data_IF_231267289508
#
_entry.id   IF_231267289508
#
_cell.length_a   1.000
_cell.length_b   1.000
_cell.length_c   1.000
_cell.angle_alpha   90.00
_cell.angle_beta   90.00
_cell.angle_gamma   90.00
#
_symmetry.space_group_name_H-M   'P 1'
#
loop_
_entity.id
_entity.type
_entity.pdbx_description
1 polymer ?
#
# COMPACT_ATOMS: atom_id res chain seq x y z
N UNK A 1 -0.96 -5.37 -29.43
CA UNK A 1 -1.61 -5.84 -28.07
C UNK A 1 -2.27 -4.52 -27.57
N UNK A 2 -3.46 -4.90 -26.91
CA UNK A 2 -4.44 -4.12 -26.29
C UNK A 2 -4.14 -3.85 -24.48
N UNK A 3 -3.68 -3.03 -23.91
CA UNK A 3 -3.32 -2.33 -22.69
C UNK A 3 -4.54 -2.02 -21.76
N UNK A 4 -4.91 -2.43 -20.73
CA UNK A 4 -6.09 -2.63 -19.95
C UNK A 4 -5.22 -2.02 -18.27
N UNK A 5 -5.79 -0.89 -18.02
CA UNK A 5 -5.65 -0.23 -16.50
C UNK A 5 -6.79 -1.12 -15.70
N UNK A 6 -6.39 -1.17 -14.71
CA UNK A 6 -7.67 -1.74 -13.40
C UNK A 6 -7.30 -0.62 -12.46
N UNK A 7 -8.80 -0.15 -12.12
CA UNK A 7 -8.21 0.40 -10.88
C UNK A 7 -9.33 -0.47 -9.77
N UNK A 8 -8.55 -0.89 -8.79
CA UNK A 8 -9.10 -2.12 -8.16
C UNK A 8 -9.08 -2.03 -6.25
N UNK A 9 -9.83 -2.67 -5.44
CA UNK A 9 -10.09 -2.22 -4.25
C UNK A 9 -9.86 -3.89 -3.44
N UNK A 10 -8.81 -4.21 -2.15
CA UNK A 10 -9.14 -5.45 -1.68
C UNK A 10 -8.69 -5.48 -0.39
N UNK A 11 -9.75 -6.59 0.53
CA UNK A 11 -9.07 -6.84 1.85
C UNK A 11 -8.25 -7.71 1.58
N UNK A 12 -6.56 -7.33 2.03
CA UNK A 12 -5.61 -7.94 2.22
C UNK A 12 -5.41 -9.33 2.96
N UNK A 13 -6.46 -9.13 4.10
CA UNK A 13 -6.25 -9.56 5.43
C UNK A 13 -6.10 -11.43 5.06
N UNK A 14 -6.36 -12.18 4.36
CA UNK A 14 -6.14 -13.67 4.10
C UNK A 14 -4.99 -13.69 2.94
N UNK A 15 -4.57 -12.59 1.98
CA UNK A 15 -4.00 -12.80 1.32
C UNK A 15 -1.83 -12.83 1.43
N UNK A 16 -1.12 -13.62 1.03
CA UNK A 16 0.25 -13.46 1.12
C UNK A 16 0.80 -12.07 0.67
N UNK A 17 -0.09 -10.84 0.50
CA UNK A 17 0.21 -9.71 -0.28
C UNK A 17 -0.23 -9.71 -1.78
N UNK A 18 0.11 -8.59 -2.29
CA UNK A 18 0.12 -8.66 -4.19
C UNK A 18 0.45 -9.79 -5.01
N UNK A 19 2.02 -10.03 -4.44
CA UNK A 19 2.44 -11.30 -5.34
C UNK A 19 3.62 -11.66 -4.10
N UNK A 20 3.87 -12.85 -3.87
CA UNK A 20 4.55 -13.54 -2.70
C UNK A 20 6.42 -13.45 -3.72
N UNK A 21 7.16 -13.28 -3.11
CA UNK A 21 8.81 -13.20 -3.35
C UNK A 21 9.04 -14.66 -3.04
N UNK A 22 9.43 -15.26 -4.01
CA UNK A 22 9.90 -17.03 -4.12
C UNK A 22 9.14 -17.60 -5.35
N UNK A 23 9.74 -19.09 -5.24
CA UNK A 23 9.43 -20.23 -6.18
C UNK A 23 8.35 -20.86 -6.29
N UNK A 24 7.28 -20.56 -5.00
CA UNK A 24 6.33 -21.05 -5.10
C UNK A 24 4.88 -20.80 -5.85
N UNK A 25 4.41 -21.65 -7.09
CA UNK A 25 3.92 -21.03 -7.91
C UNK A 25 2.29 -21.21 -7.12
N UNK A 26 1.97 -21.58 -6.14
CA UNK A 26 0.68 -21.83 -5.29
C UNK A 26 0.48 -20.68 -4.44
N UNK A 27 0.78 -19.98 -4.71
CA UNK A 27 1.11 -18.20 -3.75
C UNK A 27 -1.02 -18.04 -4.02
N UNK A 28 -1.57 -18.09 -2.63
CA UNK A 28 -2.45 -17.12 -1.98
C UNK A 28 -2.58 -15.55 -2.06
N UNK A 29 -2.40 -15.05 -3.40
CA UNK A 29 -1.91 -13.56 -4.22
C UNK A 29 -3.24 -13.49 -4.53
N UNK A 30 -3.12 -12.14 -4.31
CA UNK A 30 -4.05 -10.81 -4.78
C UNK A 30 -3.72 -11.22 -6.46
N UNK A 31 -2.66 -11.12 -7.18
CA UNK A 31 -1.91 -11.16 -8.43
C UNK A 31 -2.87 -12.59 -8.98
N UNK A 32 -2.43 -13.79 -8.36
CA UNK A 32 -2.79 -14.89 -8.99
C UNK A 32 -4.08 -15.10 -9.12
N UNK A 33 -5.31 -15.13 -8.22
CA UNK A 33 -6.67 -14.51 -8.61
C UNK A 33 -7.00 -13.78 -9.30
N UNK A 34 -6.23 -12.54 -10.09
CA UNK A 34 -6.61 -11.76 -10.80
C UNK A 34 -6.13 -12.36 -12.20
N UNK A 35 -4.88 -13.09 -12.44
CA UNK A 35 -4.19 -13.90 -13.44
C UNK A 35 -5.19 -15.11 -13.63
N UNK A 36 -5.54 -15.91 -13.21
CA UNK A 36 -6.86 -16.86 -12.86
C UNK A 36 -8.13 -16.37 -13.67
N UNK A 37 -8.44 -15.45 -13.18
CA UNK A 37 -10.15 -15.23 -13.78
C UNK A 37 -9.32 -14.38 -15.33
N UNK A 38 -8.67 -13.76 -15.38
CA UNK A 38 -8.62 -13.14 -17.06
C UNK A 38 -8.17 -14.42 -17.69
N UNK A 39 -7.40 -15.64 -17.58
CA UNK A 39 -6.69 -16.42 -18.20
C UNK A 39 -8.46 -17.76 -18.67
N UNK A 40 -9.35 -17.70 -17.55
CA UNK A 40 -10.15 -18.22 -17.74
C UNK A 40 -10.94 -17.51 -19.03
N UNK A 41 -11.07 -15.92 -19.13
CA UNK A 41 -11.74 -15.44 -19.53
C UNK A 41 -10.96 -15.63 -21.06
N UNK A 42 -9.93 -15.50 -21.53
CA UNK A 42 -9.74 -15.28 -22.61
C UNK A 42 -8.82 -16.35 -22.98
N UNK A 43 -8.09 -17.08 -22.42
CA UNK A 43 -7.22 -17.90 -22.83
C UNK A 43 -5.88 -17.88 -22.74
N UNK A 44 -5.64 -16.73 -22.53
CA UNK A 44 -4.25 -16.03 -22.17
C UNK A 44 -3.36 -16.30 -21.08
N UNK A 45 -2.01 -16.56 -20.68
CA UNK A 45 -1.56 -16.13 -19.52
C UNK A 45 -0.66 -14.82 -19.60
N UNK A 46 -0.82 -14.29 -18.96
CA UNK A 46 -0.41 -12.73 -19.13
C UNK A 46 0.23 -12.03 -17.64
N UNK A 47 1.09 -10.99 -18.02
CA UNK A 47 1.65 -10.59 -16.74
C UNK A 47 1.01 -9.20 -16.42
N UNK A 48 0.95 -9.36 -15.06
CA UNK A 48 0.37 -8.14 -14.31
C UNK A 48 1.39 -6.83 -14.00
N UNK A 49 1.03 -5.83 -14.07
CA UNK A 49 2.44 -4.75 -13.37
C UNK A 49 1.14 -4.37 -12.78
N UNK A 50 1.89 -3.59 -11.46
CA UNK A 50 1.22 -3.05 -10.44
C UNK A 50 1.85 -1.99 -10.15
N UNK A 51 1.23 -1.11 -9.44
CA UNK A 51 1.55 0.12 -8.92
C UNK A 51 2.29 0.18 -7.71
N UNK A 52 1.67 -0.31 -6.74
CA UNK A 52 2.63 -0.58 -5.09
C UNK A 52 2.66 -2.17 -5.20
N UNK A 53 3.58 -3.14 -4.82
CA UNK A 53 2.90 -4.19 -4.00
C UNK A 53 2.89 -3.93 -2.71
N UNK A 54 1.94 -4.13 -2.35
CA UNK A 54 1.09 -4.08 -0.97
C UNK A 54 1.82 -5.75 -0.31
N UNK A 55 2.01 -5.50 0.81
CA UNK A 55 2.83 -7.28 1.67
C UNK A 55 1.40 -7.70 2.04
N UNK A 56 1.80 -8.91 2.54
CA UNK A 56 1.03 -9.65 3.63
C UNK A 56 0.17 -8.97 4.32
N UNK A 57 -1.48 -9.67 4.58
CA UNK A 57 -2.21 -8.68 4.87
C UNK A 57 -2.58 -7.41 5.29
N UNK A 58 -1.86 -6.92 3.79
CA UNK A 58 -2.29 -5.31 4.00
C UNK A 58 -3.32 -4.77 2.57
N UNK A 59 -4.48 -4.06 2.69
CA UNK A 59 -5.25 -3.88 1.85
C UNK A 59 -4.59 -2.40 1.46
N UNK A 60 -6.32 -2.56 0.59
CA UNK A 60 -6.20 -1.63 -0.57
C UNK A 60 -7.57 -1.18 -1.07
N UNK A 61 -7.54 0.66 -1.28
CA UNK A 61 -8.64 0.98 -1.57
C UNK A 61 -8.74 1.29 -3.10
N UNK A 62 -7.38 1.73 -3.64
CA UNK A 62 -7.42 2.32 -5.07
C UNK A 62 -5.78 1.82 -5.32
N UNK A 63 -5.68 0.47 -5.65
CA UNK A 63 -5.13 0.01 -6.18
C UNK A 63 -5.02 -0.14 -7.67
N UNK A 64 -3.43 0.65 -8.53
CA UNK A 64 -3.88 0.36 -10.14
C UNK A 64 -2.64 -0.81 -10.54
N UNK A 65 -3.74 -1.56 -11.28
CA UNK A 65 -2.80 -2.42 -11.97
C UNK A 65 -2.61 -2.42 -13.69
N UNK A 66 -1.88 -2.91 -14.56
CA UNK A 66 -2.20 -3.07 -15.78
C UNK A 66 -1.69 -4.39 -16.67
N UNK A 67 -2.51 -4.52 -17.67
CA UNK A 67 -2.24 -6.57 -18.15
C UNK A 67 -2.31 -6.00 -19.94
N UNK A 68 -1.98 -7.04 -20.70
CA UNK A 68 -2.00 -6.54 -21.54
C UNK A 68 -2.49 -7.84 -22.71
N UNK A 69 -3.64 -8.07 -23.67
CA UNK A 69 -4.29 -9.06 -24.06
C UNK A 69 -4.18 -8.98 -25.85
N UNK A 70 -3.68 -10.40 -26.23
CA UNK A 70 -3.28 -10.06 -27.99
C UNK A 70 -4.79 -9.62 -28.64
N UNK A 71 -6.30 -10.23 -27.97
CA UNK A 71 -7.53 -9.42 -28.36
C UNK A 71 -8.25 -8.34 -27.80
N UNK A 72 -8.96 -7.62 -28.79
CA UNK A 72 -9.46 -6.90 -28.06
C UNK A 72 -11.00 -7.18 -27.05
N UNK A 73 -10.98 -6.61 -25.92
CA UNK A 73 -12.41 -6.91 -25.34
C UNK A 73 -13.21 -5.53 -24.61
N UNK A 74 -14.31 -5.33 -24.80
CA UNK A 74 -14.77 -3.96 -24.08
C UNK A 74 -14.32 -4.07 -22.81
N UNK A 75 -13.97 -3.02 -22.33
CA UNK A 75 -13.56 -2.66 -20.81
C UNK A 75 -15.02 -2.72 -19.50
N UNK A 76 -15.42 -2.69 -20.49
CA UNK A 76 -16.72 -3.06 -19.13
C UNK A 76 -17.50 -4.08 -19.26
N UNK A 77 -17.02 -5.17 -20.50
CA UNK A 77 -16.73 -6.91 -20.42
C UNK A 77 -16.08 -7.14 -18.96
N UNK A 78 -14.66 -6.83 -19.55
CA UNK A 78 -13.82 -7.42 -18.57
C UNK A 78 -14.06 -6.79 -16.96
N UNK A 79 -14.84 -5.79 -16.72
CA UNK A 79 -14.94 -5.41 -15.42
C UNK A 79 -15.97 -6.20 -15.02
N UNK A 80 -16.67 -6.53 -16.14
CA UNK A 80 -18.31 -7.64 -15.53
C UNK A 80 -17.93 -8.49 -15.09
N UNK A 81 -16.84 -9.20 -15.84
CA UNK A 81 -16.04 -10.98 -15.38
C UNK A 81 -15.40 -10.95 -14.83
N UNK A 82 -14.47 -10.01 -14.90
CA UNK A 82 -13.53 -10.13 -13.13
C UNK A 82 -14.38 -10.13 -11.87
N UNK A 83 -15.73 -8.77 -11.57
CA UNK A 83 -16.36 -8.52 -10.26
C UNK A 83 -17.36 -9.93 -9.92
N UNK A 84 -17.58 -10.66 -11.43
CA UNK A 84 -18.88 -11.97 -10.98
C UNK A 84 -17.60 -13.28 -10.76
N UNK A 85 -16.67 -13.08 -11.11
CA UNK A 85 -16.14 -14.73 -10.35
C UNK A 85 -14.63 -14.29 -9.79
N UNK A 86 -13.77 -12.84 -9.11
CA UNK A 86 -13.23 -12.97 -8.39
C UNK A 86 -13.48 -13.31 -6.81
N UNK A 87 -12.85 -13.74 -5.86
CA UNK A 87 -13.49 -13.79 -4.65
C UNK A 87 -14.32 -12.27 -3.85
N UNK A 88 -14.74 -12.54 -3.02
CA UNK A 88 -15.86 -10.89 -2.78
C UNK A 88 -14.81 -9.77 -1.77
N UNK A 89 -13.61 -10.36 -1.21
CA UNK A 89 -12.87 -9.37 -0.70
C UNK A 89 -11.57 -8.71 -2.07
N UNK A 90 -11.89 -8.80 -3.23
CA UNK A 90 -11.37 -8.50 -4.43
C UNK A 90 -12.34 -7.63 -5.50
N UNK A 91 -12.39 -6.79 -5.79
CA UNK A 91 -13.46 -5.72 -6.45
C UNK A 91 -12.50 -4.70 -7.48
N UNK A 92 -12.77 -4.92 -8.60
CA UNK A 92 -12.53 -4.05 -9.90
C UNK A 92 -13.35 -2.79 -10.15
N UNK A 93 -13.08 -1.71 -9.49
CA UNK A 93 -13.75 -0.28 -9.51
C UNK A 93 -14.21 0.05 -11.09
N UNK A 94 -12.59 0.12 -11.78
CA UNK A 94 -12.60 0.89 -12.97
C UNK A 94 -11.38 0.02 -14.33
N UNK A 95 -12.21 -0.45 -15.21
CA UNK A 95 -11.27 -0.75 -16.34
C UNK A 95 -11.28 0.02 -17.84
N UNK A 96 -10.38 0.31 -18.21
CA UNK A 96 -9.77 1.15 -18.79
C UNK A 96 -9.04 0.76 -20.07
N UNK A 97 -9.06 1.26 -21.37
CA UNK A 97 -7.76 0.82 -22.63
C UNK A 97 -7.02 2.07 -22.39
N UNK A 98 -5.84 1.92 -22.18
CA UNK A 98 -4.72 2.99 -21.99
C UNK A 98 -3.53 2.77 -23.14
N UNK A 99 -2.79 3.73 -23.58
CA UNK A 99 -1.70 3.49 -23.86
C UNK A 99 -0.94 2.13 -24.29
N UNK A 100 -0.46 2.15 -25.09
CA UNK A 100 0.86 0.77 -25.39
C UNK A 100 1.42 0.66 -24.36
N UNK A 101 2.23 1.78 -24.33
CA UNK A 101 3.34 2.11 -23.23
C UNK A 101 3.18 2.23 -21.77
N UNK A 102 1.94 2.13 -21.29
CA UNK A 102 1.58 2.71 -20.03
C UNK A 102 2.05 1.66 -19.13
N UNK A 103 2.72 1.77 -17.69
CA UNK A 103 2.85 1.05 -16.80
C UNK A 103 2.72 1.14 -15.78
N UNK A 104 1.64 0.72 -14.88
CA UNK A 104 1.27 1.16 -13.60
C UNK A 104 2.28 1.31 -12.33
N UNK A 105 3.66 0.64 -12.60
CA UNK A 105 4.76 0.85 -11.65
C UNK A 105 4.99 2.18 -12.35
N UNK A 106 5.69 2.08 -13.64
CA UNK A 106 6.75 3.48 -13.99
C UNK A 106 5.58 4.27 -13.81
N UNK A 107 4.92 4.48 -14.41
CA UNK A 107 4.19 5.66 -13.81
C UNK A 107 3.33 6.47 -12.92
N UNK A 108 3.62 5.13 -11.71
CA UNK A 108 2.95 5.69 -10.72
C UNK A 108 3.71 6.90 -10.19
N UNK A 109 3.60 8.15 -9.63
CA UNK A 109 3.85 8.78 -9.20
C UNK A 109 4.06 9.31 -7.37
N UNK A 110 3.01 8.83 -7.40
CA UNK A 110 3.24 8.94 -5.43
C UNK A 110 2.27 8.02 -5.23
N UNK A 111 2.75 7.37 -3.99
CA UNK A 111 1.77 6.09 -3.37
C UNK A 111 1.63 7.33 -1.81
N UNK A 112 0.48 6.88 -1.53
CA UNK A 112 -0.18 7.21 0.11
C UNK A 112 -0.29 5.53 0.70
N UNK A 113 0.42 5.56 1.72
CA UNK A 113 -0.02 4.86 3.04
C UNK A 113 -1.18 5.27 3.98
N UNK A 114 -2.10 4.60 4.24
CA UNK A 114 -3.21 5.23 5.70
C UNK A 114 -3.11 4.14 6.59
N UNK A 115 -2.92 4.56 7.72
CA UNK A 115 -3.09 3.50 9.24
C UNK A 115 -3.62 4.19 10.09
N UNK A 116 -5.13 3.49 10.32
CA UNK A 116 -6.12 4.08 10.80
C UNK A 116 -5.88 3.13 12.46
N UNK A 117 -5.98 4.36 13.88
CA UNK A 117 -5.96 3.97 15.02
C UNK A 117 -7.34 4.02 15.77
N UNK A 118 -7.67 2.92 16.54
CA UNK A 118 -9.05 2.81 17.33
C UNK A 118 -8.47 3.19 18.54
N UNK A 119 -8.96 4.00 19.30
CA UNK A 119 -8.30 4.88 20.82
C UNK A 119 -9.79 4.87 21.48
N UNK A 120 -10.75 3.96 21.07
CA UNK A 120 -11.52 3.79 22.10
C UNK A 120 -11.72 2.89 22.92
N UNK A 121 -11.95 3.32 24.37
CA UNK A 121 -12.09 2.24 25.73
C UNK A 121 -12.89 1.11 24.96
N UNK A 122 -13.51 0.85 24.06
CA UNK A 122 -14.07 -0.62 23.44
C UNK A 122 -13.89 -0.95 22.52
N UNK A 123 -13.28 -1.63 22.39
CA UNK A 123 -12.82 -2.18 21.01
C UNK A 123 -13.57 -2.14 19.65
N UNK A 124 -13.91 -1.48 18.40
CA UNK A 124 -15.28 -1.78 17.50
C UNK A 124 -14.41 -3.47 16.61
N UNK A 125 -15.08 -4.43 16.83
CA UNK A 125 -15.18 -5.62 16.49
C UNK A 125 -15.73 -5.44 14.96
N UNK A 126 -16.15 -4.93 14.40
CA UNK A 126 -16.91 -4.39 13.09
C UNK A 126 -15.10 -3.52 12.05
N UNK A 127 -14.74 -2.73 12.95
CA UNK A 127 -13.69 -2.45 11.85
C UNK A 127 -11.66 -3.05 12.56
N UNK A 128 -12.11 -4.30 13.42
CA UNK A 128 -11.08 -4.74 14.03
C UNK A 128 -9.78 -5.39 13.03
N UNK A 129 -10.25 -5.05 11.81
CA UNK A 129 -9.47 -5.55 10.57
C UNK A 129 -8.99 -4.61 9.99
N UNK A 130 -9.10 -2.99 9.66
CA UNK A 130 -8.62 -2.14 9.23
C UNK A 130 -8.12 -0.98 10.12
N UNK A 131 -8.40 -1.38 11.62
CA UNK A 131 -7.66 -0.60 12.47
C UNK A 131 -7.03 -1.22 13.20
N UNK A 132 -5.77 -0.29 13.87
CA UNK A 132 -4.96 -0.87 14.88
C UNK A 132 -6.21 -0.42 16.41
N UNK A 133 -6.06 -1.04 16.97
CA UNK A 133 -6.64 -0.69 18.61
C UNK A 133 -5.42 -0.99 19.37
N UNK A 134 -5.96 0.63 19.92
CA UNK A 134 -5.13 0.65 21.64
C UNK A 134 -5.58 1.06 22.74
N UNK A 135 -5.41 0.59 23.63
CA UNK A 135 -6.54 1.36 24.72
C UNK A 135 -5.48 2.27 25.37
N UNK A 136 -4.42 2.92 24.79
CA UNK A 136 -3.36 3.83 25.62
C UNK A 136 -3.62 4.73 24.46
N UNK A 137 -4.38 6.34 24.76
CA UNK A 137 -3.78 7.45 23.81
C UNK A 137 -2.82 7.74 23.78
N UNK A 138 -2.53 7.84 22.53
CA UNK A 138 -1.01 8.18 22.07
C UNK A 138 -0.99 9.77 21.71
N UNK A 139 0.07 9.94 22.59
CA UNK A 139 0.73 11.48 22.22
C UNK A 139 1.18 12.01 20.87
N UNK A 140 -0.22 12.54 20.13
CA UNK A 140 -0.44 13.30 19.20
C UNK A 140 0.65 13.98 18.33
N UNK A 141 0.29 15.30 19.72
CA UNK A 141 1.84 16.11 19.44
C UNK A 141 3.36 15.54 19.50
N UNK A 142 3.50 14.70 20.11
CA UNK A 142 5.01 14.15 19.93
C UNK A 142 5.15 13.34 18.57
N UNK A 143 3.85 12.61 17.92
CA UNK A 143 3.76 11.78 16.26
C UNK A 143 4.28 12.78 15.42
N UNK A 144 2.91 13.89 15.65
CA UNK A 144 3.20 15.00 14.76
C UNK A 144 4.80 15.66 14.73
N UNK A 145 5.51 16.16 15.89
CA UNK A 145 6.88 16.50 15.61
C UNK A 145 7.88 15.55 15.04
N UNK A 146 7.36 14.15 16.16
CA UNK A 146 8.63 12.92 15.40
C UNK A 146 8.40 13.11 13.51
N UNK A 147 7.07 13.03 13.61
CA UNK A 147 6.83 12.59 11.82
C UNK A 147 7.18 14.09 11.08
N UNK A 148 7.77 15.13 11.61
CA UNK A 148 8.49 16.02 10.76
C UNK A 148 10.19 15.84 10.46
N UNK A 149 10.37 15.01 10.93
CA UNK A 149 12.16 14.63 10.66
C UNK A 149 11.96 13.23 9.52
N UNK A 150 10.94 13.06 8.84
CA UNK A 150 10.80 11.84 8.18
C UNK A 150 10.27 12.06 6.84
N UNK A 151 9.79 13.98 6.49
CA UNK A 151 10.01 14.55 5.37
C UNK A 151 10.82 14.92 4.80
N UNK A 152 10.37 14.57 3.39
CA UNK A 152 11.64 15.03 2.64
C UNK A 152 12.34 13.36 2.28
N UNK A 153 13.57 14.24 0.93
CA UNK A 153 14.41 12.85 0.80
C UNK A 153 15.45 12.71 1.38
N UNK A 154 15.56 11.27 2.08
CA UNK A 154 16.26 10.90 2.96
C UNK A 154 16.63 9.27 2.78
N UNK A 155 17.83 9.37 3.63
CA UNK A 155 18.01 7.23 3.03
C UNK A 155 17.33 6.26 3.91
N UNK A 156 16.33 5.69 3.52
CA UNK A 156 15.33 4.41 5.08
C UNK A 156 15.95 3.67 4.86
N UNK A 157 17.51 3.40 4.56
CA UNK A 157 17.68 1.96 4.84
C UNK A 157 17.33 1.32 6.30
N UNK A 158 17.13 2.25 7.22
CA UNK A 158 16.82 1.49 8.41
C UNK A 158 15.48 0.94 8.74
N UNK A 159 14.64 1.59 8.00
CA UNK A 159 12.90 1.42 7.96
C UNK A 159 12.46 0.51 6.99
N UNK A 160 13.91 -0.78 6.48
CA UNK A 160 13.42 -1.77 5.49
C UNK A 160 14.10 -2.94 5.75
N UNK A 161 13.28 -4.55 5.54
CA UNK A 161 14.02 -5.55 5.65
C UNK A 161 14.15 -6.04 4.05
N UNK A 162 14.38 -5.33 3.04
CA UNK A 162 14.75 -5.18 1.91
C UNK A 162 16.65 -5.34 1.92
N UNK A 163 17.07 -6.87 2.00
CA UNK A 163 18.21 -6.75 1.56
C UNK A 163 19.41 -6.58 0.53
N UNK A 164 18.40 -6.13 -0.59
CA UNK A 164 19.23 -5.91 -1.98
C UNK A 164 18.38 -4.89 -2.73
N UNK A 165 18.07 -3.48 -2.75
CA UNK A 165 17.92 -2.54 -2.89
C UNK A 165 19.04 -1.80 -4.02
N UNK A 166 18.80 -1.41 -5.12
CA UNK A 166 19.61 -0.28 -5.51
C UNK A 166 19.94 0.86 -5.27
N UNK A 167 18.65 1.09 -4.32
CA UNK A 167 18.74 2.67 -3.66
C UNK A 167 17.69 2.06 -3.17
N UNK A 168 18.40 2.62 -1.43
CA UNK A 168 17.13 3.16 0.04
C UNK A 168 16.90 4.64 -0.08
N UNK A 169 17.17 5.63 -0.69
CA UNK A 169 16.82 7.31 -0.47
C UNK A 169 15.40 6.90 -1.41
N UNK A 170 14.06 7.86 -0.06
CA UNK A 170 13.05 7.85 -0.67
C UNK A 170 12.78 9.68 -0.31
N UNK A 171 11.64 10.36 -1.22
CA UNK A 171 11.62 11.38 -1.13
C UNK A 171 9.69 10.99 -0.37
N UNK A 172 9.54 12.08 0.95
CA UNK A 172 8.49 11.13 1.32
C UNK A 172 7.57 12.70 1.19
N UNK A 173 6.59 12.85 0.81
CA UNK A 173 6.20 14.42 0.40
C UNK A 173 5.28 14.80 1.69
N UNK A 174 4.62 13.91 2.52
CA UNK A 174 4.00 14.42 3.25
C UNK A 174 3.81 13.09 4.75
N UNK A 175 3.35 13.54 5.89
CA UNK A 175 3.34 12.53 6.65
C UNK A 175 1.76 13.59 7.65
N UNK A 176 0.40 13.39 7.24
CA UNK A 176 -0.61 13.55 8.05
C UNK A 176 -1.09 12.68 9.39
N UNK A 177 -0.97 13.41 10.43
CA UNK A 177 -1.92 12.95 11.72
C UNK A 177 -2.77 13.39 11.95
N UNK A 178 -4.04 13.05 12.02
CA UNK A 178 -5.27 13.66 12.01
C UNK A 178 -6.09 12.35 13.18
N UNK A 179 -7.12 13.40 14.15
CA UNK A 179 -7.97 12.67 14.92
C UNK A 179 -9.46 12.88 14.40
N UNK A 180 -10.38 12.15 14.89
CA UNK A 180 -11.73 12.17 14.45
C UNK A 180 -12.26 11.84 16.24
N UNK A 181 -12.73 12.06 17.15
CA UNK A 181 -12.90 11.88 18.19
C UNK A 181 -12.03 10.64 18.80
N UNK A 182 -12.25 9.21 18.48
CA UNK A 182 -11.47 7.78 19.00
C UNK A 182 -10.75 7.48 17.84
N UNK A 183 -11.20 8.31 16.63
CA UNK A 183 -9.96 8.03 15.62
C UNK A 183 -9.12 8.66 15.83
N UNK A 184 -7.82 7.71 15.05
CA UNK A 184 -6.40 8.78 14.79
C UNK A 184 -6.12 8.20 13.17
N UNK A 185 -5.80 8.75 12.33
CA UNK A 185 -5.33 8.32 11.22
C UNK A 185 -3.89 8.87 10.30
N UNK A 186 -3.19 7.62 10.40
CA UNK A 186 -1.25 8.80 9.73
C UNK A 186 -1.53 8.25 8.43
N UNK A 187 -1.36 9.21 7.74
CA UNK A 187 -1.52 9.51 6.27
C UNK A 187 0.09 9.88 5.87
N UNK A 188 0.79 8.77 5.12
CA UNK A 188 2.16 8.63 4.79
C UNK A 188 2.14 8.65 3.39
N UNK A 189 2.81 9.97 2.49
CA UNK A 189 2.53 10.18 0.89
C UNK A 189 4.05 10.35 0.55
N UNK A 190 4.48 9.29 -0.41
CA UNK A 190 5.38 9.27 -0.45
C UNK A 190 6.00 8.92 -2.52
N UNK A 191 7.31 9.01 -3.10
CA UNK A 191 7.41 8.65 -4.14
C UNK A 191 7.34 7.42 -4.96
N UNK A 192 7.49 6.59 -3.62
CA UNK A 192 7.84 5.04 -3.66
C UNK A 192 8.25 4.54 -2.00
N UNK A 193 7.72 3.35 -1.92
CA UNK A 193 8.42 3.34 -0.25
C UNK A 193 9.07 1.58 -0.80
N UNK A 194 10.07 1.46 0.36
CA UNK A 194 11.17 -0.05 0.23
C UNK A 194 10.30 -1.00 1.05
N UNK A 195 10.38 -2.23 0.71
CA UNK A 195 9.79 -3.41 1.66
C UNK A 195 9.78 -2.99 3.23
N UNK A 196 8.42 -3.32 3.72
CA UNK A 196 7.57 -2.78 5.17
C UNK A 196 8.14 -1.58 5.46
N UNK A 197 8.11 -0.53 4.71
CA UNK A 197 8.79 0.70 5.29
C UNK A 197 8.03 1.69 5.75
N UNK A 198 6.58 1.80 5.34
CA UNK A 198 5.46 2.86 5.80
C UNK A 198 5.64 1.66 7.36
N UNK A 199 5.29 0.40 7.36
CA UNK A 199 5.11 0.30 8.56
C UNK A 199 6.47 0.14 9.77
N UNK A 200 7.19 0.61 9.23
CA UNK A 200 8.12 0.43 10.16
C UNK A 200 8.37 2.00 11.03
N UNK A 201 8.27 2.95 9.92
CA UNK A 201 7.67 4.17 10.16
C UNK A 201 6.43 4.62 11.14
N UNK A 202 5.25 3.56 10.67
CA UNK A 202 4.44 3.75 11.63
C UNK A 202 4.51 3.60 13.18
N UNK A 203 5.68 2.08 13.29
CA UNK A 203 5.92 1.61 14.40
C UNK A 203 6.52 2.34 15.31
N UNK A 204 7.77 3.43 14.33
CA UNK A 204 8.37 4.30 15.14
C UNK A 204 7.13 5.44 15.70
N UNK A 205 6.02 6.31 15.31
CA UNK A 205 5.53 6.85 15.57
C UNK A 205 4.41 6.36 16.28
N UNK A 206 4.35 5.49 16.66
CA UNK A 206 3.37 4.86 17.85
C UNK A 206 3.85 4.44 19.35
N UNK A 207 5.68 4.37 19.00
CA UNK A 207 6.45 4.16 20.17
C UNK A 207 7.00 5.41 20.50
N UNK A 208 6.90 6.84 19.97
CA UNK A 208 6.93 8.12 20.30
C UNK A 208 5.64 8.34 21.00
N UNK A 209 4.53 8.31 19.86
CA UNK A 209 2.84 8.60 20.67
C UNK A 209 3.02 7.96 21.98
N UNK A 210 3.74 6.53 22.68
CA UNK A 210 2.98 6.05 23.64
C UNK A 210 4.21 5.81 24.82
N UNK A 211 5.40 6.84 24.63
CA UNK A 211 6.39 7.24 25.17
C UNK A 211 7.54 6.18 25.39
N UNK A 212 7.49 5.28 24.87
CA UNK A 212 8.13 4.20 24.65
C UNK A 212 9.59 4.85 23.44
N UNK A 213 9.29 5.84 22.82
CA UNK A 213 10.71 6.14 22.41
C UNK A 213 10.20 7.76 22.32
N UNK A 214 11.34 8.75 22.31
CA UNK A 214 11.34 9.97 21.59
C UNK A 214 11.38 10.84 20.55
N UNK A 215 11.22 12.17 20.48
CA UNK A 215 11.11 12.72 19.40
C UNK A 215 12.49 12.32 18.79
N UNK A 216 13.37 12.50 19.66
CA UNK A 216 15.01 12.84 18.90
C UNK A 216 15.33 11.68 18.58
N UNK A 217 14.96 10.10 18.79
CA UNK A 217 15.42 9.00 18.76
C UNK A 217 14.85 8.79 16.87
N UNK A 218 14.05 9.68 16.50
CA UNK A 218 13.26 9.64 15.02
C UNK A 218 14.47 10.61 14.26
N UNK A 219 14.96 11.51 14.52
CA UNK A 219 16.17 12.86 14.42
C UNK A 219 17.20 11.53 14.43
N UNK A 220 18.05 11.15 15.24
CA UNK A 220 19.04 10.40 15.08
C UNK A 220 18.78 9.33 13.97
N UNK A 221 18.13 8.56 14.14
CA UNK A 221 17.64 8.22 13.26
C UNK A 221 17.52 7.84 11.96
N UNK A 222 17.17 8.98 11.20
CA UNK A 222 17.32 10.30 9.82
C UNK A 222 18.32 10.63 9.58
N UNK A 223 19.15 11.44 10.88
CA UNK A 223 20.64 11.36 10.70
C UNK A 223 21.74 10.01 10.60
N UNK A 224 21.14 9.01 10.41
CA UNK A 224 22.10 7.96 10.26
C UNK A 224 22.76 7.73 11.38
N UNK A 225 22.30 7.82 12.86
CA UNK A 225 22.75 7.42 14.11
C UNK A 225 22.42 5.91 14.00
N UNK A 226 23.40 5.27 15.14
CA UNK A 226 22.50 4.12 15.69
C UNK A 226 22.03 4.36 16.97
N UNK A 227 20.53 4.09 16.33
CA UNK A 227 19.05 3.50 17.20
C UNK A 227 18.70 2.59 17.25
N UNK A 228 18.33 1.84 17.90
CA UNK A 228 17.14 0.83 17.91
C UNK A 228 16.05 1.07 17.21
N UNK A 229 15.80 0.19 16.13
CA UNK A 229 14.55 0.50 15.72
C UNK A 229 12.92 -0.23 16.22
N UNK A 230 11.92 0.73 16.23
CA UNK A 230 10.71 0.19 16.20
C UNK A 230 10.75 -1.14 15.40
N UNK A 231 9.13 -1.55 16.05
CA UNK A 231 8.51 -3.36 15.16
C UNK A 231 8.23 -2.98 14.21
N UNK A 232 7.85 -2.96 12.67
CA UNK A 232 6.67 -2.45 12.05
C UNK A 232 5.37 -2.47 12.02
N UNK A 233 4.80 -1.68 12.38
CA UNK A 233 2.92 -1.54 12.84
C UNK A 233 2.33 -3.08 12.26
N UNK A 234 1.63 -3.31 12.63
CA UNK A 234 0.69 -4.82 12.12
C UNK A 234 0.06 -4.06 10.91
N UNK A 235 -0.20 -5.39 10.25
CA UNK A 235 -0.74 -4.94 8.37
C UNK A 235 -2.04 -5.06 8.33
N UNK A 236 -2.75 -5.32 9.39
CA UNK A 236 -4.09 -5.18 9.77
C UNK A 236 -4.27 -3.22 10.25
N UNK A 237 -4.85 -2.71 9.17
CA UNK A 237 -4.84 -1.27 9.60
C UNK A 237 -3.86 -0.45 8.28
N UNK A 238 -3.44 -0.77 7.65
CA UNK A 238 -2.35 -0.37 6.47
C UNK A 238 -3.29 -0.25 5.01
N UNK A 239 -3.77 1.09 4.41
CA UNK A 239 -4.75 0.68 3.44
C UNK A 239 -4.08 1.68 2.24
N UNK A 240 -3.43 0.86 1.30
CA UNK A 240 -2.62 1.51 0.14
C UNK A 240 -3.59 2.68 -1.15
N UNK A 241 -3.02 3.18 -1.53
CA UNK A 241 -3.59 4.35 -2.58
C UNK A 241 -2.34 4.42 -3.32
N UNK A 242 -2.90 4.07 -4.89
CA UNK A 242 -1.72 4.51 -6.45
C UNK A 242 -1.99 5.80 -6.61
N UNK A 243 -1.16 6.79 -7.34
CA UNK A 243 -1.53 8.50 -7.44
C UNK A 243 -0.93 8.16 -8.95
N UNK A 244 -2.23 8.15 -10.28
CA UNK A 244 -0.64 8.44 -11.61
C UNK A 244 -0.95 9.73 -11.80
N UNK A 245 -0.29 10.04 -12.62
CA UNK A 245 -0.65 11.43 -13.48
C UNK A 245 -1.63 11.49 -14.14
N UNK A 246 -2.27 11.99 -13.77
CA UNK A 246 -3.66 13.15 -14.56
C UNK A 246 -3.86 13.03 -16.42
N UNK A 247 -2.49 13.08 -16.71
CA UNK A 247 -3.01 13.22 -18.32
C UNK A 247 -2.78 11.77 -18.88
N UNK A 248 -2.34 10.36 -18.64
CA UNK A 248 -2.51 9.75 -18.96
C UNK A 248 -4.26 8.78 -18.50
N UNK A 249 -5.00 9.46 -18.58
CA UNK A 249 -6.16 8.97 -18.81
C UNK A 249 -6.86 9.29 -20.10
N UNK A 250 -7.12 7.94 -20.79
CA UNK A 250 -7.98 7.96 -21.94
C UNK A 250 -7.82 7.90 -23.50
N UNK A 251 -7.19 6.96 -24.65
CA UNK A 251 -7.46 7.39 -25.57
C UNK A 251 -9.04 7.05 -26.02
N UNK A 252 -9.98 8.37 -26.93
CA UNK A 252 -11.09 8.80 -27.33
C UNK A 252 -11.15 7.50 -28.28
#
# INVERSE_FOLDING_TARGET
MYNYRLQLQYDGGRYDGWVRMGKDSNSNTIECKIKEIIQKMTGEDIDIYVGCRTEKGVHALNQTANFKLNDKYQPVEVKNYLNRYLPRDIAVNRVELVDERFHSQLNAREKTYVYKIDMANVANVFTRKYAYHTFDIPDIKAMKQAAFYMIGKHDFKAFTTAKKSKSTVRDIKDVEITTDGDSCEIRITADDFLHNMARYMIGMLLDVGSGLKKVEDVENIMAGKDVVMSLPAESYGPVSYTHLRAHETVLD
#
